data_IF_407581655683
#
_entry.id   IF_407581655683
#
_cell.length_a   1.000
_cell.length_b   1.000
_cell.length_c   1.000
_cell.angle_alpha   90.00
_cell.angle_beta   90.00
_cell.angle_gamma   90.00
#
_symmetry.space_group_name_H-M   'P 1'
#
loop_
_entity.id
_entity.type
_entity.pdbx_description
1 polymer ?
#
# COMPACT_ATOMS: atom_id res chain seq x y z
N UNK A 1 -4.94 -30.14 -4.75
CA UNK A 1 -3.62 -30.12 -3.71
C UNK A 1 -2.92 -31.36 -3.79
N UNK A 2 -1.66 -31.40 -3.62
CA UNK A 2 -0.76 -32.15 -4.36
C UNK A 2 -0.54 -33.14 -3.68
N UNK A 3 -0.81 -33.89 -2.86
CA UNK A 3 -0.61 -35.21 -1.77
C UNK A 3 0.47 -35.95 -2.23
N UNK A 4 2.15 -36.19 -1.76
CA UNK A 4 2.90 -36.38 -1.85
C UNK A 4 3.52 -37.79 -0.45
N UNK A 5 3.86 -38.93 -0.93
CA UNK A 5 4.58 -39.66 -0.04
C UNK A 5 5.87 -39.04 0.77
N UNK A 6 5.84 -39.29 1.97
CA UNK A 6 7.41 -38.38 2.50
C UNK A 6 8.45 -39.86 2.30
N UNK A 7 9.22 -39.90 1.03
CA UNK A 7 9.89 -40.36 1.04
C UNK A 7 11.45 -39.82 1.17
N UNK A 8 12.64 -39.98 1.41
CA UNK A 8 14.44 -38.97 1.09
C UNK A 8 14.53 -38.46 -0.24
N UNK A 9 14.04 -38.83 -1.78
CA UNK A 9 13.52 -38.35 -2.90
C UNK A 9 12.41 -37.32 -2.61
N UNK A 10 11.75 -38.04 -2.40
CA UNK A 10 10.33 -36.18 -2.34
C UNK A 10 10.96 -35.12 -1.02
N UNK A 11 11.58 -35.67 -0.04
CA UNK A 11 11.83 -34.40 1.05
C UNK A 11 12.78 -33.58 0.34
N UNK A 12 13.86 -34.30 -0.45
CA UNK A 12 14.97 -33.51 -0.94
C UNK A 12 14.18 -32.64 -2.50
N UNK A 13 13.23 -32.82 -3.11
CA UNK A 13 12.77 -32.69 -4.32
C UNK A 13 11.87 -31.37 -3.47
N UNK A 14 10.98 -31.65 -2.11
CA UNK A 14 10.16 -30.22 -1.69
C UNK A 14 11.19 -29.58 -0.87
N UNK A 15 11.98 -29.72 -0.55
CA UNK A 15 13.04 -28.72 0.14
C UNK A 15 14.00 -27.73 -1.25
N UNK A 16 14.19 -28.53 -1.90
CA UNK A 16 14.79 -27.95 -3.24
C UNK A 16 13.75 -26.94 -3.91
N UNK A 17 12.78 -27.35 -4.02
CA UNK A 17 11.54 -26.53 -4.62
C UNK A 17 11.01 -24.92 -3.64
N UNK A 18 11.19 -25.95 -2.17
CA UNK A 18 10.88 -24.47 -1.15
C UNK A 18 12.05 -23.59 -1.15
N UNK A 19 13.45 -23.94 -0.99
CA UNK A 19 14.70 -23.20 -0.81
C UNK A 19 14.78 -21.87 -2.18
N UNK A 20 13.94 -22.95 -3.74
CA UNK A 20 13.94 -21.74 -4.79
C UNK A 20 12.80 -20.51 -4.36
N UNK A 21 12.22 -20.71 -3.58
CA UNK A 21 11.44 -19.46 -3.28
C UNK A 21 11.74 -18.70 -2.04
N UNK A 22 13.00 -18.95 -1.69
CA UNK A 22 14.21 -17.98 -0.68
C UNK A 22 13.81 -16.50 -0.96
N UNK A 23 13.46 -15.52 -0.36
CA UNK A 23 13.35 -14.30 -0.51
C UNK A 23 15.37 -13.52 -0.95
N UNK A 24 15.75 -14.53 -0.78
CA UNK A 24 17.69 -14.00 -1.55
C UNK A 24 17.52 -14.13 -2.57
N UNK A 25 16.64 -14.55 -3.57
CA UNK A 25 16.64 -14.67 -5.13
C UNK A 25 16.10 -13.65 -5.36
N UNK A 26 16.27 -12.26 -5.11
CA UNK A 26 15.85 -10.97 -5.95
C UNK A 26 16.49 -10.38 -7.18
N UNK A 27 18.21 -11.40 -7.37
CA UNK A 27 18.65 -10.37 -7.99
C UNK A 27 18.85 -10.29 -9.60
N UNK A 28 17.63 -10.98 -10.07
CA UNK A 28 17.08 -11.11 -11.58
C UNK A 28 16.17 -9.85 -11.89
N UNK A 29 15.47 -9.24 -10.55
CA UNK A 29 14.95 -7.96 -10.46
C UNK A 29 15.77 -6.74 -10.02
N UNK A 30 16.63 -6.68 -8.97
CA UNK A 30 17.31 -6.12 -8.36
C UNK A 30 17.73 -4.73 -9.61
N UNK A 31 18.39 -4.95 -10.42
CA UNK A 31 19.34 -3.97 -11.44
C UNK A 31 17.54 -3.38 -12.19
N UNK A 32 16.67 -3.93 -12.35
CA UNK A 32 15.49 -3.13 -13.10
C UNK A 32 14.88 -2.44 -12.21
N UNK A 33 14.37 -2.64 -10.75
CA UNK A 33 14.33 -1.51 -9.55
C UNK A 33 14.83 -0.80 -9.66
N UNK A 34 16.56 -0.87 -9.37
CA UNK A 34 17.31 -0.20 -9.22
C UNK A 34 17.29 1.37 -10.46
N UNK A 35 17.19 0.86 -11.28
CA UNK A 35 16.79 1.32 -12.31
C UNK A 35 16.01 2.51 -12.71
N UNK A 36 14.67 2.04 -11.95
CA UNK A 36 13.79 2.96 -12.13
C UNK A 36 13.55 3.51 -11.33
N UNK A 37 14.26 3.25 -9.98
CA UNK A 37 14.03 4.29 -8.90
C UNK A 37 15.15 5.54 -9.26
N UNK A 38 16.20 5.22 -9.78
CA UNK A 38 17.13 6.01 -10.04
C UNK A 38 16.69 7.27 -11.29
N UNK A 39 15.80 6.64 -12.03
CA UNK A 39 15.18 7.13 -12.84
C UNK A 39 14.23 8.10 -12.71
N UNK A 40 13.58 7.85 -11.33
CA UNK A 40 12.38 9.05 -11.07
C UNK A 40 12.89 9.76 -10.17
N UNK A 41 13.92 9.13 -9.42
CA UNK A 41 14.94 10.04 -8.80
C UNK A 41 15.58 11.29 -9.90
N UNK A 42 15.73 11.28 -10.99
CA UNK A 42 16.44 12.34 -11.83
C UNK A 42 15.37 12.93 -12.60
N UNK A 43 14.63 11.96 -13.47
CA UNK A 43 13.47 12.44 -14.13
C UNK A 43 11.54 12.86 -13.42
N UNK A 44 11.87 12.36 -12.65
CA UNK A 44 10.53 12.73 -11.42
C UNK A 44 9.49 12.58 -12.41
N UNK A 45 8.10 13.21 -12.23
CA UNK A 45 7.15 13.26 -13.03
C UNK A 45 6.95 12.57 -14.75
N UNK A 46 8.26 12.93 -15.03
CA UNK A 46 8.13 12.63 -16.28
C UNK A 46 8.41 10.89 -16.80
N UNK A 47 9.75 10.76 -15.80
CA UNK A 47 9.12 8.93 -15.39
C UNK A 47 8.35 8.08 -15.01
N UNK A 48 8.26 9.31 -13.93
CA UNK A 48 6.43 8.56 -13.20
C UNK A 48 5.32 7.75 -14.44
N UNK A 49 5.21 8.93 -15.26
CA UNK A 49 3.93 8.72 -16.15
C UNK A 49 4.32 7.98 -17.97
N UNK A 50 5.67 7.65 -18.19
CA UNK A 50 6.00 7.05 -18.68
C UNK A 50 6.49 5.50 -18.42
N UNK A 51 6.97 5.49 -16.97
CA UNK A 51 6.31 3.94 -16.65
C UNK A 51 5.03 3.62 -16.04
N UNK A 52 4.39 4.79 -15.71
CA UNK A 52 2.64 3.78 -15.79
C UNK A 52 2.12 4.17 -16.86
N UNK A 53 1.80 4.18 -18.14
CA UNK A 53 2.05 3.89 -19.43
C UNK A 53 2.96 3.01 -19.91
N UNK A 54 3.37 2.55 -19.44
CA UNK A 54 4.71 1.54 -19.78
C UNK A 54 3.55 0.33 -19.21
N UNK A 55 3.85 -0.07 -18.00
CA UNK A 55 3.18 -1.06 -16.96
C UNK A 55 1.91 -1.29 -16.86
N UNK A 56 0.72 -0.28 -16.76
CA UNK A 56 -0.65 0.05 -16.26
C UNK A 56 -1.01 -0.25 -17.46
N UNK A 57 -0.89 0.38 -18.73
CA UNK A 57 -0.91 0.79 -20.47
C UNK A 57 -1.89 2.49 -19.92
N UNK A 58 -1.81 2.71 -18.94
CA UNK A 58 -2.73 4.30 -18.85
C UNK A 58 -1.62 5.65 -18.99
N UNK A 59 -2.36 6.19 -19.82
CA UNK A 59 -1.99 7.41 -19.97
C UNK A 59 -2.29 8.44 -18.97
N UNK A 60 -1.58 8.51 -18.02
CA UNK A 60 -1.24 9.42 -16.44
C UNK A 60 -0.11 11.05 -17.25
N UNK A 61 -0.84 12.13 -16.37
CA UNK A 61 -0.06 13.16 -16.50
C UNK A 61 -0.16 14.31 -15.33
N UNK A 62 0.35 15.13 -14.99
CA UNK A 62 0.01 16.13 -14.24
C UNK A 62 -1.56 16.28 -13.58
N UNK A 63 -2.32 16.71 -14.84
CA UNK A 63 -3.33 16.73 -14.42
C UNK A 63 -4.55 15.60 -14.21
N UNK A 64 -4.39 14.47 -14.20
CA UNK A 64 -4.76 13.32 -14.01
C UNK A 64 -4.31 12.73 -13.05
N UNK A 65 -3.00 12.25 -12.50
CA UNK A 65 -2.30 11.60 -11.60
C UNK A 65 -3.05 11.40 -10.75
N UNK A 66 -3.51 12.38 -9.83
CA UNK A 66 -4.26 12.77 -8.52
C UNK A 66 -5.82 12.27 -8.57
N UNK A 67 -6.34 11.28 -7.71
CA UNK A 67 -7.80 10.83 -8.19
C UNK A 67 -8.48 12.23 -7.57
N UNK A 68 -9.62 12.69 -7.42
CA UNK A 68 -10.26 13.67 -7.76
C UNK A 68 -11.47 13.48 -6.92
N UNK A 69 -11.95 14.38 -6.12
CA UNK A 69 -13.55 14.15 -5.09
C UNK A 69 -14.08 13.45 -6.17
N UNK A 70 -14.97 13.86 -7.45
CA UNK A 70 -16.04 13.39 -8.57
C UNK A 70 -15.75 12.27 -8.52
N UNK A 71 -13.85 11.63 -8.97
CA UNK A 71 -14.40 10.06 -8.85
C UNK A 71 -14.19 9.20 -7.93
N UNK A 72 -14.21 10.06 -6.60
CA UNK A 72 -14.59 9.23 -5.15
C UNK A 72 -16.01 9.23 -5.37
N UNK A 73 -16.84 10.02 -5.60
CA UNK A 73 -17.85 10.34 -5.26
C UNK A 73 -19.13 9.37 -6.24
N UNK A 74 -17.93 8.84 -7.81
CA UNK A 74 -18.86 8.19 -8.66
C UNK A 74 -18.48 6.76 -7.92
N UNK A 75 -16.98 6.52 -7.58
CA UNK A 75 -17.28 5.40 -6.89
C UNK A 75 -18.24 4.42 -5.74
N UNK A 76 -18.78 5.36 -4.82
CA UNK A 76 -19.56 5.16 -3.96
C UNK A 76 -20.62 4.83 -4.75
N UNK A 77 -21.07 4.95 -5.92
CA UNK A 77 -22.35 4.40 -6.60
C UNK A 77 -22.17 3.36 -7.15
N UNK A 78 -20.86 2.82 -7.02
CA UNK A 78 -20.55 1.67 -7.92
C UNK A 78 -20.09 0.51 -6.87
N UNK A 79 -19.87 0.90 -5.27
CA UNK A 79 -20.01 0.01 -4.56
C UNK A 79 -21.68 -0.54 -3.56
N UNK A 80 -21.55 -1.58 -3.70
CA UNK A 80 -22.75 -1.96 -2.95
C UNK A 80 -23.11 -1.78 -1.36
N UNK A 81 -24.25 -1.30 -0.94
CA UNK A 81 -24.53 -0.63 0.54
C UNK A 81 -23.80 -1.87 1.56
N UNK A 82 -23.82 -2.68 1.64
CA UNK A 82 -23.64 -3.87 2.32
C UNK A 82 -22.10 -4.20 2.76
N UNK A 83 -21.49 -4.27 1.06
CA UNK A 83 -20.09 -3.84 1.38
C UNK A 83 -19.70 -2.68 1.95
N UNK A 84 -20.20 -1.44 1.65
CA UNK A 84 -19.37 -0.04 2.82
C UNK A 84 -19.70 -0.51 3.94
N UNK A 85 -20.88 -1.17 4.52
CA UNK A 85 -21.14 -1.44 5.69
C UNK A 85 -19.95 -2.28 6.60
N UNK A 86 -19.52 -3.14 5.81
CA UNK A 86 -18.74 -4.26 5.91
C UNK A 86 -17.63 -3.17 6.16
N UNK A 87 -17.46 -2.32 4.60
CA UNK A 87 -15.55 -1.55 5.31
C UNK A 87 -15.71 -0.92 6.79
N UNK A 88 -16.95 -0.11 7.09
CA UNK A 88 -16.98 0.60 7.98
C UNK A 88 -16.85 -0.43 9.46
N UNK A 89 -17.54 -1.50 9.95
CA UNK A 89 -17.94 -2.27 10.93
C UNK A 89 -15.91 -2.76 10.79
N UNK A 90 -15.04 -3.17 9.67
CA UNK A 90 -13.73 -3.06 9.64
C UNK A 90 -13.07 -2.34 10.33
N UNK A 91 -13.48 -1.02 9.47
CA UNK A 91 -12.80 0.05 10.54
C UNK A 91 -12.35 0.24 12.09
N UNK A 92 -13.77 0.12 12.53
CA UNK A 92 -14.06 -0.11 14.07
C UNK A 92 -12.76 -1.04 14.60
N UNK A 93 -13.40 -1.87 14.08
CA UNK A 93 -12.36 -3.46 14.44
C UNK A 93 -10.77 -2.87 14.80
N UNK A 94 -10.45 -2.25 13.52
CA UNK A 94 -8.97 -2.10 13.24
C UNK A 94 -8.32 -1.14 14.28
N UNK A 95 -9.20 -0.02 14.21
CA UNK A 95 -9.09 1.32 14.80
C UNK A 95 -9.20 0.49 16.54
N UNK A 96 -10.12 -0.05 17.04
CA UNK A 96 -10.61 -0.26 18.29
C UNK A 96 -8.78 -1.38 18.83
N UNK A 97 -8.36 -1.96 18.22
CA UNK A 97 -7.02 -3.45 18.12
C UNK A 97 -6.11 -2.30 18.35
N UNK A 98 -5.48 -1.54 17.28
CA UNK A 98 -4.43 -0.20 17.28
C UNK A 98 -4.66 1.32 18.27
N UNK A 99 -5.74 1.04 18.66
CA UNK A 99 -5.63 2.23 20.11
C UNK A 99 -5.09 1.65 21.33
N UNK A 100 -5.45 0.40 21.24
CA UNK A 100 -5.11 -0.64 22.24
C UNK A 100 -3.32 -0.70 22.48
N UNK A 101 -3.28 -1.17 20.85
CA UNK A 101 -1.23 -0.86 21.13
C UNK A 101 -0.56 0.83 21.73
N UNK A 102 -1.48 1.55 21.17
CA UNK A 102 -1.19 2.93 21.37
C UNK A 102 -0.52 3.38 23.03
N UNK A 103 -1.88 2.63 23.81
CA UNK A 103 -1.15 2.98 25.48
C UNK A 103 -0.13 2.80 25.55
N UNK A 104 0.44 3.81 26.37
CA UNK A 104 1.63 3.75 27.51
C UNK A 104 1.44 2.35 28.08
N UNK A 105 2.90 2.04 28.24
CA UNK A 105 3.79 1.10 29.56
C UNK A 105 4.48 1.86 30.23
N UNK A 106 4.03 2.36 31.09
CA UNK A 106 5.58 2.81 32.19
C UNK A 106 5.25 1.94 33.36
N UNK A 107 6.65 1.54 33.57
CA UNK A 107 7.24 0.88 35.19
C UNK A 107 8.34 1.63 35.71
N UNK A 108 8.01 2.01 37.09
CA UNK A 108 8.98 2.70 38.13
C UNK A 108 9.26 1.78 38.74
N UNK A 109 10.90 1.34 38.82
CA UNK A 109 11.83 0.35 39.55
C UNK A 109 12.47 1.17 40.03
N UNK A 110 13.02 0.94 41.22
CA UNK A 110 14.28 1.54 42.01
C UNK A 110 14.60 3.27 41.26
N UNK A 111 13.46 3.91 40.60
CA UNK A 111 14.20 4.91 39.79
C UNK A 111 14.32 5.16 38.32
N UNK A 112 14.40 4.05 38.20
CA UNK A 112 14.46 3.66 36.31
C UNK A 112 12.54 3.59 36.35
N UNK A 113 12.29 4.26 34.72
CA UNK A 113 11.24 4.06 33.90
C UNK A 113 11.48 3.63 32.96
N UNK A 114 10.81 2.98 32.69
CA UNK A 114 10.86 2.14 31.54
C UNK A 114 9.31 1.86 31.04
N UNK A 115 9.58 2.54 29.30
CA UNK A 115 8.25 2.61 28.73
C UNK A 115 8.40 2.34 27.09
N UNK A 116 7.49 2.82 26.66
CA UNK A 116 7.01 3.16 24.95
C UNK A 116 6.81 4.25 24.97
N UNK A 117 7.40 4.96 23.90
CA UNK A 117 6.90 5.95 23.34
C UNK A 117 5.90 5.73 21.64
N UNK A 118 5.39 6.00 21.41
CA UNK A 118 4.46 6.08 20.38
C UNK A 118 5.09 7.43 19.74
N UNK A 119 5.30 7.45 18.48
CA UNK A 119 5.76 8.91 18.02
C UNK A 119 4.98 8.82 16.36
N UNK A 120 4.07 9.90 16.08
CA UNK A 120 3.52 9.55 14.56
C UNK A 120 4.86 9.97 13.74
N UNK A 121 4.86 9.67 12.46
CA UNK A 121 5.76 10.35 11.54
C UNK A 121 4.70 11.48 10.70
N UNK A 122 5.09 12.91 10.25
CA UNK A 122 4.31 13.84 10.01
C UNK A 122 3.61 13.48 8.88
N UNK A 123 4.09 12.67 8.08
CA UNK A 123 3.80 12.24 6.82
C UNK A 123 4.01 10.72 6.21
N UNK A 124 3.32 9.99 5.38
CA UNK A 124 3.06 8.87 5.05
C UNK A 124 2.65 8.52 3.93
N UNK A 125 3.31 7.94 2.85
CA UNK A 125 3.06 7.54 1.50
C UNK A 125 2.81 5.54 2.01
N UNK A 126 1.84 5.26 1.35
CA UNK A 126 1.12 4.29 1.51
C UNK A 126 0.81 3.59 0.28
N UNK A 127 1.39 2.87 -0.07
CA UNK A 127 1.03 1.67 -1.44
C UNK A 127 0.19 0.77 -1.49
N UNK A 128 -1.01 0.54 -2.08
CA UNK A 128 -2.26 -0.12 -2.37
C UNK A 128 -2.07 -1.13 -3.43
N UNK A 129 -1.44 -2.52 -3.43
CA UNK A 129 -1.93 -3.21 -4.60
C UNK A 129 -2.72 -3.10 -5.38
N UNK A 130 -2.78 -2.90 -6.59
CA UNK A 130 -3.71 -2.91 -7.46
C UNK A 130 -4.27 -3.87 -8.73
N UNK A 131 -4.59 -3.81 -10.13
CA UNK A 131 -3.96 -4.45 -11.50
C UNK A 131 -5.07 -5.64 -11.42
N UNK A 132 -5.12 -6.41 -10.72
CA UNK A 132 -5.80 -8.14 -11.02
C UNK A 132 -6.50 -7.92 -9.76
N UNK A 133 -6.44 -7.29 -8.59
CA UNK A 133 -7.81 -7.46 -7.85
C UNK A 133 -7.72 -5.95 -7.25
N UNK A 134 -9.10 -5.68 -6.34
CA UNK A 134 -8.77 -4.62 -5.36
C UNK A 134 -9.00 -5.25 -4.03
N UNK A 135 -8.11 -4.45 -2.81
CA UNK A 135 -7.41 -4.63 -1.90
C UNK A 135 -7.86 -4.03 -0.99
N UNK A 136 -9.35 -3.60 -0.72
CA UNK A 136 -9.96 -2.60 0.40
C UNK A 136 -8.69 -2.90 1.58
N UNK A 137 -8.64 -3.80 1.93
CA UNK A 137 -8.42 -4.39 3.22
C UNK A 137 -7.04 -4.22 3.35
N UNK A 138 -6.46 -3.48 2.49
CA UNK A 138 -4.95 -3.55 2.31
C UNK A 138 -4.90 -1.74 2.62
N UNK A 139 -5.71 -0.60 1.88
CA UNK A 139 -6.08 0.16 2.82
C UNK A 139 -6.16 0.59 4.14
N UNK A 140 -7.42 -0.27 4.76
CA UNK A 140 -7.95 -0.24 5.75
C UNK A 140 -6.39 -0.48 6.93
N UNK A 141 -5.61 -1.66 6.69
CA UNK A 141 -4.89 -2.37 7.53
C UNK A 141 -3.76 -1.17 7.42
N UNK A 142 -3.32 -0.61 6.30
CA UNK A 142 -2.13 0.41 6.24
C UNK A 142 -2.58 2.07 7.16
N UNK A 143 -3.55 2.54 6.71
CA UNK A 143 -4.33 3.74 6.84
C UNK A 143 -4.36 4.00 7.99
N UNK A 144 -5.65 2.88 9.18
CA UNK A 144 -6.21 3.11 10.44
C UNK A 144 -5.21 2.84 11.47
N UNK A 145 -4.16 2.74 11.09
CA UNK A 145 -3.00 2.03 12.30
C UNK A 145 -2.05 3.55 11.75
N UNK A 146 -2.16 4.27 10.90
CA UNK A 146 -1.37 5.85 11.06
C UNK A 146 -2.05 6.44 11.18
N UNK A 147 -3.50 6.67 11.10
CA UNK A 147 -4.20 7.77 11.41
C UNK A 147 -4.43 7.15 13.40
N UNK A 148 -4.81 6.25 14.01
CA UNK A 148 -4.54 5.79 15.33
C UNK A 148 -3.45 6.44 16.08
N UNK A 149 -2.20 6.21 14.84
CA UNK A 149 -0.62 7.20 15.76
C UNK A 149 -0.51 8.51 15.32
N UNK A 150 -1.59 8.81 14.97
CA UNK A 150 -1.77 10.61 14.57
C UNK A 150 -0.73 11.09 13.77
N UNK A 151 -0.44 10.36 12.31
CA UNK A 151 -0.39 10.54 10.96
C UNK A 151 -0.64 12.15 10.62
N UNK A 152 -0.16 13.28 10.29
CA UNK A 152 -0.73 14.21 10.19
C UNK A 152 -1.51 14.50 8.72
N UNK A 153 -0.49 13.55 7.82
CA UNK A 153 -0.59 13.46 6.34
C UNK A 153 -0.69 11.77 5.99
N UNK A 154 -1.55 11.20 5.08
CA UNK A 154 -1.57 10.22 4.71
C UNK A 154 -2.21 10.34 2.95
N UNK A 155 -0.59 9.69 2.29
CA UNK A 155 -1.16 9.76 0.57
C UNK A 155 -0.98 8.35 -0.14
N UNK A 156 -1.91 8.25 -0.83
CA UNK A 156 -1.62 7.17 -1.01
C UNK A 156 -1.60 6.55 -2.48
N UNK A 157 -0.83 5.67 -2.85
CA UNK A 157 -0.68 5.07 -4.56
C UNK A 157 -1.47 3.95 -4.35
N UNK A 158 -2.00 3.78 -5.74
CA UNK A 158 -2.48 3.02 -6.25
C UNK A 158 -2.46 2.28 -7.82
N UNK A 159 -2.21 1.52 -8.34
CA UNK A 159 -2.08 1.74 -9.85
C UNK A 159 -3.81 1.57 -10.15
N UNK A 160 -3.76 2.55 -11.64
CA UNK A 160 -5.69 2.42 -12.58
C UNK A 160 -5.31 1.41 -13.60
N UNK A 161 -6.51 1.69 -14.08
CA UNK A 161 -6.47 0.61 -15.20
C UNK A 161 -6.33 1.82 -16.31
N UNK A 162 -5.87 0.54 -17.87
CA UNK A 162 -5.94 1.38 -18.67
C UNK A 162 -6.23 3.01 -19.51
N UNK A 163 -8.00 2.51 -19.08
CA UNK A 163 -8.64 4.10 -19.11
C UNK A 163 -8.33 4.84 -17.92
N UNK A 164 -6.93 4.82 -16.65
CA UNK A 164 -6.68 5.77 -15.66
C UNK A 164 -7.55 5.40 -14.62
N UNK A 165 -8.53 4.78 -14.73
CA UNK A 165 -9.54 4.17 -13.11
C UNK A 165 -8.74 3.74 -12.48
N UNK A 166 -9.43 4.04 -10.77
CA UNK A 166 -9.16 2.72 -9.95
C UNK A 166 -10.04 1.96 -9.53
N UNK A 167 -9.86 1.03 -8.94
CA UNK A 167 -11.37 0.19 -8.53
C UNK A 167 -11.94 0.87 -7.44
N UNK A 168 -13.39 0.71 -7.56
CA UNK A 168 -13.81 1.87 -6.85
C UNK A 168 -14.36 1.64 -5.47
N UNK A 169 -13.93 0.44 -4.97
CA UNK A 169 -14.19 -0.56 -3.51
C UNK A 169 -12.79 0.56 -3.04
N UNK A 170 -11.46 0.51 -3.76
CA UNK A 170 -10.34 1.04 -3.15
C UNK A 170 -10.21 2.24 -2.95
N UNK A 171 -10.98 3.37 -3.55
CA UNK A 171 -11.28 4.67 -3.70
C UNK A 171 -12.23 4.71 -1.80
N UNK A 172 -13.25 4.40 -1.88
CA UNK A 172 -14.40 3.88 -0.89
C UNK A 172 -13.48 3.80 0.30
N UNK A 173 -12.62 2.58 0.02
CA UNK A 173 -11.97 2.55 1.66
C UNK A 173 -10.93 3.28 1.59
N UNK A 174 -10.18 4.02 0.78
CA UNK A 174 -9.27 5.14 1.11
C UNK A 174 -10.29 6.04 1.34
N UNK A 175 -11.40 6.96 1.00
CA UNK A 175 -11.84 7.79 2.06
C UNK A 175 -12.10 7.83 3.17
N UNK A 176 -13.57 6.35 3.39
CA UNK A 176 -13.59 5.75 4.77
C UNK A 176 -12.85 6.09 6.16
N UNK A 177 -11.66 5.44 5.03
CA UNK A 177 -10.06 5.36 6.16
C UNK A 177 -9.69 6.84 6.57
N UNK A 178 -10.11 7.66 5.75
CA UNK A 178 -9.40 8.96 6.04
C UNK A 178 -8.07 9.36 5.45
N UNK A 179 -7.75 8.73 4.32
CA UNK A 179 -6.25 8.80 3.08
C UNK A 179 -6.99 10.38 2.56
N UNK A 180 -5.83 11.02 2.79
CA UNK A 180 -5.71 12.89 2.69
C UNK A 180 -5.84 12.83 0.87
N UNK A 181 -4.62 12.24 0.25
CA UNK A 181 -5.07 12.36 -1.30
C UNK A 181 -4.75 10.75 -1.75
N UNK A 182 -5.09 10.52 -3.12
CA UNK A 182 -4.81 9.63 -3.36
C UNK A 182 -4.05 9.37 -4.70
N UNK A 183 -3.05 9.17 -5.38
CA UNK A 183 -2.29 8.93 -6.80
C UNK A 183 -2.29 7.48 -7.88
N UNK A 184 -3.03 7.56 -8.63
CA UNK A 184 -2.62 6.55 -9.93
C UNK A 184 -1.76 6.28 -10.26
N UNK A 185 -0.80 5.56 -9.87
CA UNK A 185 0.52 5.13 -9.91
C UNK A 185 1.11 3.55 -9.10
N UNK A 186 1.46 2.46 -10.07
CA UNK A 186 1.67 1.52 -9.20
C UNK A 186 3.16 0.86 -9.30
N UNK A 187 3.95 0.32 -9.01
CA UNK A 187 5.14 -0.34 -9.13
C UNK A 187 5.98 0.08 -8.18
N UNK A 188 7.36 0.34 -8.90
CA UNK A 188 8.60 0.44 -7.94
C UNK A 188 8.78 1.92 -7.98
N UNK A 189 8.39 2.29 -9.54
CA UNK A 189 8.12 4.16 -9.53
C UNK A 189 7.41 4.81 -8.67
N UNK A 190 6.01 4.24 -8.42
CA UNK A 190 5.14 5.12 -7.67
C UNK A 190 6.03 4.86 -5.88
N UNK A 191 6.26 3.98 -5.83
CA UNK A 191 7.07 4.01 -4.01
C UNK A 191 8.89 4.67 -4.39
N UNK A 192 9.27 4.55 -5.45
CA UNK A 192 9.85 6.00 -5.40
C UNK A 192 9.53 7.35 -5.87
N UNK A 193 8.36 7.69 -6.33
CA UNK A 193 8.12 8.99 -6.07
C UNK A 193 7.59 9.68 -4.98
N UNK A 194 7.19 8.21 -3.86
CA UNK A 194 6.50 8.76 -2.44
C UNK A 194 7.71 8.98 -1.71
N UNK A 195 9.02 8.57 -1.73
CA UNK A 195 10.10 8.58 -1.20
C UNK A 195 11.09 10.06 -1.34
N UNK A 196 10.98 10.09 -2.61
CA UNK A 196 11.97 11.17 -3.57
C UNK A 196 10.98 12.29 -3.84
N UNK A 197 9.54 12.77 -4.07
CA UNK A 197 8.92 13.63 -4.34
C UNK A 197 9.06 13.36 -5.75
N UNK A 198 7.73 14.14 -6.18
CA UNK A 198 7.45 14.28 -7.55
C UNK A 198 6.98 15.88 -8.15
N UNK A 199 6.78 16.59 -8.91
CA UNK A 199 6.60 17.99 -9.31
C UNK A 199 4.88 18.01 -9.15
N UNK A 200 4.37 17.03 -9.53
CA UNK A 200 2.70 16.68 -9.41
C UNK A 200 2.04 16.08 -7.91
#
# INVERSE_FOLDING_TARGET
>A
MRIVKLTEDTKKDILTNLLKRSPDNYGSYEETVKNIVNDIHSRRDTALFEYTEKFDHAKINADNVRVTEAEIEEAYTQVDAKLLETIRKAIVNIRTYHEKQKQWFDSENNGTLLGQKVTPLAKVGVYVPGGKAAYPSSVLMNVIPAKVAGVGKIVMTTPCNAEGKVYPTTLVAAKEAGVDEVYKAGGAQAIAALAYGTES
#
